data_IF_390330853281
#
_entry.id   IF_390330853281
#
_cell.length_a   1.000
_cell.length_b   1.000
_cell.length_c   1.000
_cell.angle_alpha   90.00
_cell.angle_beta   90.00
_cell.angle_gamma   90.00
#
_symmetry.space_group_name_H-M   'P 1'
#
loop_
_entity.id
_entity.type
_entity.pdbx_description
1 polymer ?
#
# COMPACT_ATOMS: atom_id res chain seq x y z
N UNK A 1 9.70 -15.91 10.93
CA UNK A 1 8.93 -17.11 11.83
C UNK A 1 9.30 -18.20 12.54
N UNK A 2 9.84 -19.31 11.84
CA UNK A 2 10.24 -20.35 12.41
C UNK A 2 11.06 -20.15 13.21
N UNK A 3 11.77 -19.15 13.51
CA UNK A 3 13.32 -19.05 14.33
C UNK A 3 12.32 -17.95 15.71
N UNK A 4 11.33 -16.89 15.46
CA UNK A 4 10.50 -16.43 16.67
C UNK A 4 9.69 -17.87 17.48
N UNK A 5 9.18 -18.74 16.83
CA UNK A 5 7.97 -20.04 17.33
C UNK A 5 9.18 -20.25 18.12
N UNK A 6 10.45 -21.24 17.27
CA UNK A 6 11.55 -21.92 18.62
C UNK A 6 12.12 -21.12 19.47
N UNK A 7 12.39 -19.88 19.15
CA UNK A 7 12.37 -18.88 20.31
C UNK A 7 11.32 -18.87 21.48
N UNK A 8 10.44 -18.88 21.16
CA UNK A 8 9.67 -18.29 22.02
C UNK A 8 9.30 -16.80 22.33
N UNK A 9 9.53 -16.46 21.16
CA UNK A 9 9.09 -15.40 20.95
C UNK A 9 7.75 -14.69 21.04
N UNK A 10 7.32 -13.51 21.59
CA UNK A 10 5.51 -13.26 21.37
C UNK A 10 5.72 -12.67 19.69
N UNK A 11 5.57 -12.96 18.70
CA UNK A 11 4.62 -12.79 17.26
C UNK A 11 3.43 -11.75 17.47
N UNK A 12 3.73 -10.58 16.84
CA UNK A 12 2.61 -9.58 17.22
C UNK A 12 1.86 -9.50 15.68
N UNK A 13 2.47 -9.40 14.81
CA UNK A 13 1.58 -9.55 13.19
C UNK A 13 3.41 -10.18 12.26
N UNK A 14 2.58 -10.66 10.87
CA UNK A 14 3.54 -11.59 10.10
C UNK A 14 3.50 -10.14 8.59
N UNK A 15 4.74 -9.84 8.12
CA UNK A 15 4.46 -9.41 7.18
C UNK A 15 4.85 -10.17 5.83
N UNK A 16 3.17 -10.01 5.61
CA UNK A 16 3.08 -11.48 4.22
C UNK A 16 3.35 -10.70 2.68
N UNK A 17 3.73 -9.35 2.60
CA UNK A 17 4.33 -9.00 1.22
C UNK A 17 5.02 -7.62 1.37
N UNK A 18 6.09 -6.78 0.44
CA UNK A 18 5.90 -5.39 0.84
C UNK A 18 6.77 -5.53 -0.81
N UNK A 19 6.11 -4.09 -1.25
CA UNK A 19 6.85 -3.76 -2.40
C UNK A 19 7.55 -1.98 -2.46
N UNK A 20 8.42 -1.51 -3.28
CA UNK A 20 8.97 -0.51 -3.13
C UNK A 20 8.94 0.20 -5.12
N UNK A 21 8.78 1.18 -5.22
CA UNK A 21 8.87 1.44 -6.72
C UNK A 21 9.18 3.39 -6.35
N UNK A 22 9.01 4.20 -7.57
CA UNK A 22 9.39 5.19 -7.72
C UNK A 22 8.26 6.00 -8.66
N UNK A 23 8.17 7.25 -8.21
CA UNK A 23 7.29 8.09 -9.01
C UNK A 23 7.62 8.13 -10.86
N UNK A 24 9.62 8.52 -10.85
CA UNK A 24 9.58 8.26 -12.17
C UNK A 24 9.53 9.66 -12.69
N UNK A 25 9.06 9.99 -14.02
CA UNK A 25 8.61 11.54 -14.62
C UNK A 25 7.05 11.66 -13.77
N UNK A 26 6.69 12.89 -13.44
CA UNK A 26 5.69 13.27 -12.62
C UNK A 26 5.88 14.86 -13.09
N UNK A 27 4.57 15.56 -12.12
CA UNK A 27 4.68 17.04 -12.74
C UNK A 27 5.48 17.79 -11.44
N UNK A 28 6.73 17.23 -11.79
CA UNK A 28 7.86 18.19 -10.55
C UNK A 28 8.71 17.17 -10.34
N UNK A 29 9.53 17.06 -9.38
CA UNK A 29 10.71 16.55 -9.08
C UNK A 29 10.20 15.65 -7.50
N UNK A 30 9.21 16.66 -7.02
CA UNK A 30 8.66 16.31 -5.69
C UNK A 30 7.26 16.01 -5.70
N UNK A 31 6.47 15.97 -6.87
CA UNK A 31 5.32 15.70 -7.00
C UNK A 31 4.39 13.81 -6.98
N UNK A 32 3.88 13.70 -6.52
CA UNK A 32 3.77 12.60 -6.03
C UNK A 32 2.97 11.99 -7.26
N UNK A 33 2.93 10.22 -7.88
CA UNK A 33 2.53 10.34 -9.10
C UNK A 33 1.31 8.76 -8.48
N UNK A 34 0.27 9.11 -8.75
CA UNK A 34 -1.03 7.95 -7.91
C UNK A 34 -0.75 6.87 -9.32
N UNK A 35 -0.78 6.76 -10.51
CA UNK A 35 -0.23 5.24 -11.36
C UNK A 35 0.47 4.69 -10.88
N UNK A 36 1.91 5.48 -10.22
CA UNK A 36 3.14 4.49 -9.38
C UNK A 36 2.88 4.16 -7.57
N UNK A 37 1.95 4.72 -7.24
CA UNK A 37 1.69 4.70 -6.23
C UNK A 37 0.21 3.28 -6.36
N UNK A 38 -0.50 3.16 -7.25
CA UNK A 38 -0.77 2.29 -7.53
C UNK A 38 -0.36 0.49 -7.51
N UNK A 39 0.85 0.82 -8.87
CA UNK A 39 1.25 0.13 -9.12
C UNK A 39 2.70 -0.73 -8.25
N UNK A 40 2.82 0.16 -7.05
CA UNK A 40 3.42 -0.40 -5.86
C UNK A 40 2.48 -1.36 -5.46
N UNK A 41 1.30 -0.21 -4.70
CA UNK A 41 0.09 -1.64 -3.55
C UNK A 41 -0.31 -2.06 -4.60
N UNK A 42 -0.61 -2.72 -5.76
CA UNK A 42 -0.70 -4.33 -6.57
C UNK A 42 0.58 -5.11 -6.36
N UNK A 43 1.98 -4.65 -6.64
CA UNK A 43 2.86 -5.11 -6.31
C UNK A 43 2.74 -5.85 -5.40
N UNK A 44 2.83 -4.89 -4.29
CA UNK A 44 2.63 -5.57 -2.46
C UNK A 44 1.48 -6.57 -2.44
N UNK A 45 0.14 -6.47 -2.89
CA UNK A 45 -0.51 -6.87 -2.93
C UNK A 45 -0.53 -8.48 -3.53
N UNK A 46 0.36 -8.99 -4.47
CA UNK A 46 0.85 -10.11 -5.44
C UNK A 46 1.64 -10.64 -4.56
N UNK A 47 2.89 -9.91 -3.61
CA UNK A 47 3.79 -10.40 -3.07
C UNK A 47 3.44 -11.07 -2.10
N UNK A 48 2.02 -10.13 -1.34
CA UNK A 48 1.55 -10.87 -0.25
C UNK A 48 0.87 -12.46 -0.46
N UNK A 49 0.40 -12.43 -1.70
CA UNK A 49 -0.73 -13.10 -2.08
C UNK A 49 -2.55 -12.75 -1.32
N UNK A 50 -2.43 -11.63 -1.28
CA UNK A 50 -3.88 -11.31 -0.55
C UNK A 50 -4.46 -10.43 -1.86
N UNK A 51 -5.74 -10.40 -1.79
CA UNK A 51 -6.65 -10.01 -3.04
C UNK A 51 -7.44 -8.79 -2.25
N UNK A 52 -7.27 -7.53 -2.96
CA UNK A 52 -7.69 -6.51 -2.48
C UNK A 52 -8.96 -6.24 -1.11
N UNK A 53 -9.94 -7.16 -1.68
CA UNK A 53 -10.97 -7.60 -0.68
C UNK A 53 -10.87 -8.30 1.19
N UNK A 54 -9.71 -8.60 1.07
CA UNK A 54 -9.12 -9.11 2.12
C UNK A 54 -8.31 -7.76 3.43
N UNK A 55 -8.18 -7.09 2.83
CA UNK A 55 -7.47 -5.79 3.09
C UNK A 55 -8.91 -5.34 4.44
N UNK A 56 -8.34 -5.44 5.64
CA UNK A 56 -9.31 -5.12 6.74
C UNK A 56 -9.04 -2.96 6.98
N UNK A 57 -8.14 -2.87 6.51
CA UNK A 57 -7.52 -1.74 7.34
C UNK A 57 -6.30 -1.48 6.61
N UNK A 58 -6.10 0.16 6.19
CA UNK A 58 -4.81 0.55 5.41
C UNK A 58 -4.34 1.79 6.51
N UNK A 59 -3.09 1.72 6.79
CA UNK A 59 -2.67 2.82 7.68
C UNK A 59 -1.51 3.74 6.53
N UNK A 60 -2.59 4.70 5.57
CA UNK A 60 -2.24 5.62 4.87
C UNK A 60 -0.81 6.06 5.74
N UNK A 61 -0.32 7.02 4.28
CA UNK A 61 0.59 7.90 4.20
C UNK A 61 0.13 9.18 4.91
N UNK A 62 -0.95 9.88 4.74
CA UNK A 62 -1.59 10.70 5.06
C UNK A 62 -1.17 12.08 5.61
N UNK A 63 -0.49 12.68 4.31
CA UNK A 63 0.03 13.65 4.91
C UNK A 63 0.10 15.36 5.56
N UNK A 64 -1.77 14.98 4.99
CA UNK A 64 -2.28 16.15 5.08
C UNK A 64 -2.63 16.97 4.28
N UNK A 65 -2.17 17.23 2.35
CA UNK A 65 -1.62 17.92 2.09
C UNK A 65 -2.58 18.25 0.98
N UNK A 66 -3.15 18.93 0.37
CA UNK A 66 -4.34 19.46 -0.52
C UNK A 66 -4.13 19.04 -2.01
N UNK A 67 -2.06 18.29 -2.09
CA UNK A 67 -2.40 17.79 -3.35
C UNK A 67 -2.41 15.93 -3.16
N UNK A 68 -1.26 15.91 -2.30
CA UNK A 68 -1.03 14.35 -1.75
C UNK A 68 -2.59 13.60 -1.25
N UNK A 69 -3.14 13.88 -0.65
CA UNK A 69 -4.39 12.87 0.04
C UNK A 69 -4.79 12.85 -1.06
N UNK A 70 -5.51 13.68 -1.83
CA UNK A 70 -6.57 12.87 -3.33
C UNK A 70 -6.25 12.31 -4.03
N UNK A 71 -4.37 12.14 -4.18
CA UNK A 71 -3.54 11.23 -5.24
C UNK A 71 -3.84 9.84 -4.34
N UNK A 72 -3.24 9.94 -3.31
CA UNK A 72 -3.16 8.70 -1.99
C UNK A 72 -4.35 7.93 -2.40
N UNK A 73 -5.67 8.76 -1.86
CA UNK A 73 -6.86 8.17 -1.83
C UNK A 73 -7.67 7.59 -2.72
N UNK A 74 -7.32 8.49 -3.99
CA UNK A 74 -7.25 7.35 -5.54
C UNK A 74 -6.52 6.77 -5.75
N UNK A 75 -6.13 6.62 -5.43
CA UNK A 75 -4.67 5.42 -6.10
C UNK A 75 -5.05 4.32 -4.95
N UNK A 76 -5.60 4.38 -3.39
CA UNK A 76 -6.45 3.62 -2.46
C UNK A 76 -7.20 2.33 -3.39
N UNK A 77 -8.15 3.59 -3.57
CA UNK A 77 -9.35 3.54 -4.15
C UNK A 77 -8.99 2.56 -5.67
N UNK A 78 -9.03 2.79 -6.54
CA UNK A 78 -8.34 1.98 -7.64
C UNK A 78 -7.50 0.67 -7.64
N UNK A 79 -7.42 0.55 -6.32
CA UNK A 79 -6.70 -0.93 -5.72
C UNK A 79 -7.73 -1.43 -5.13
N UNK A 80 -7.83 -0.93 -4.00
CA UNK A 80 -8.82 -2.00 -3.00
C UNK A 80 -10.34 -1.82 -3.10
N UNK A 81 -10.75 -0.89 -3.77
CA UNK A 81 -11.85 -1.13 -4.18
C UNK A 81 -12.37 -1.29 -5.58
N UNK A 82 -12.92 -2.52 -5.99
CA UNK A 82 -13.08 -2.43 -7.33
C UNK A 82 -14.49 -1.86 -7.99
N UNK A 83 -15.27 -1.25 -7.37
CA UNK A 83 -16.49 -0.72 -7.51
C UNK A 83 -16.71 1.01 -6.73
N UNK A 84 -15.71 1.42 -5.79
CA UNK A 84 -15.63 3.03 -5.51
C UNK A 84 -16.29 2.75 -4.16
N UNK A 85 -16.20 3.65 -3.57
CA UNK A 85 -17.12 3.97 -2.49
C UNK A 85 -18.61 4.05 -2.75
N UNK A 86 -19.33 3.43 -1.54
CA UNK A 86 -20.65 4.26 -1.25
C UNK A 86 -20.81 5.65 -1.47
#
# INVERSE_FOLDING_TARGET
MVQAQRDGDKIHAVIRGSAINQDGASNGLTAPNGPAQEAAIRAALADAGVRPEQVGQVEAHGSGTPLGDPIEFAALAATLWSNGPV
#
